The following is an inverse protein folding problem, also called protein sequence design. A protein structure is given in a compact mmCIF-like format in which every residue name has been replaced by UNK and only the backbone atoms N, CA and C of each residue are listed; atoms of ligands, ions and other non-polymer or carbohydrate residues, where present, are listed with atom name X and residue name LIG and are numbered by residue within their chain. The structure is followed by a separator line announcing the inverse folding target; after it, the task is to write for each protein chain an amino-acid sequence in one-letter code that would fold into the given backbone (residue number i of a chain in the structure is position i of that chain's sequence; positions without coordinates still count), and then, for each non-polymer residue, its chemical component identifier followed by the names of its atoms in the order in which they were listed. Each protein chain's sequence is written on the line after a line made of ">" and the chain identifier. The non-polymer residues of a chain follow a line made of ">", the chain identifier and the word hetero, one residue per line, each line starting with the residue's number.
data_IF_268339652393
#
_entry.id   IF_268339652393
#
_cell.length_a   1.000
_cell.length_b   1.000
_cell.length_c   1.000
_cell.angle_alpha   90.00
_cell.angle_beta   90.00
_cell.angle_gamma   90.00
#
_symmetry.space_group_name_H-M   'P 1'
#
loop_
_entity.id
_entity.type
_entity.pdbx_description
1 polymer ?
#
# COMPACT_ATOMS: atom_id res chain seq x y z
N UNK A 1 -0.03 32.81 -27.32
CA UNK A 1 -1.47 33.24 -26.27
C UNK A 1 -2.13 31.36 -26.51
N UNK A 2 -1.96 31.29 -24.90
CA UNK A 2 -2.15 29.80 -24.40
C UNK A 2 -2.75 29.85 -23.11
N UNK A 3 -4.52 29.77 -23.16
CA UNK A 3 -5.07 29.85 -22.45
C UNK A 3 -5.27 28.41 -21.61
N UNK A 4 -4.79 27.86 -20.61
CA UNK A 4 -5.16 26.65 -20.06
C UNK A 4 -6.28 27.43 -18.66
N UNK A 5 -7.05 26.55 -19.09
CA UNK A 5 -8.56 27.13 -18.59
C UNK A 5 -8.34 25.54 -17.00
N UNK A 6 -8.46 26.08 -15.97
CA UNK A 6 -8.93 25.39 -15.13
C UNK A 6 -10.28 24.52 -15.29
N UNK A 7 -10.51 23.47 -15.03
CA UNK A 7 -12.21 22.99 -14.51
C UNK A 7 -12.58 23.38 -13.15
N UNK A 8 -13.49 24.28 -13.19
CA UNK A 8 -14.29 24.49 -11.88
C UNK A 8 -14.87 23.00 -11.59
N UNK A 9 -14.62 22.97 -10.15
CA UNK A 9 -15.33 21.53 -9.53
C UNK A 9 -16.35 22.17 -9.23
N UNK A 10 -17.49 22.06 -9.34
CA UNK A 10 -18.71 22.18 -8.67
C UNK A 10 -18.82 21.74 -7.43
N UNK A 11 -18.70 22.88 -6.68
CA UNK A 11 -18.54 22.32 -5.10
C UNK A 11 -20.02 22.26 -4.46
N UNK A 12 -20.17 20.79 -4.62
CA UNK A 12 -21.06 20.52 -3.28
C UNK A 12 -20.15 20.53 -1.71
N UNK A 13 -20.78 21.07 -0.93
CA UNK A 13 -20.29 21.08 0.40
C UNK A 13 -19.79 19.82 0.71
N UNK A 14 -18.73 19.36 1.29
CA UNK A 14 -18.32 18.44 2.11
C UNK A 14 -18.88 18.07 3.01
N UNK A 15 -19.99 16.74 3.49
CA UNK A 15 -20.32 16.45 4.13
C UNK A 15 -19.56 16.41 5.71
N UNK A 16 -19.81 16.96 6.79
CA UNK A 16 -18.70 16.65 7.79
C UNK A 16 -18.36 14.88 8.24
N UNK A 17 -17.50 14.64 7.95
CA UNK A 17 -16.96 13.52 8.37
C UNK A 17 -17.05 12.34 7.05
N UNK A 18 -16.62 12.39 5.67
CA UNK A 18 -17.11 12.16 4.70
C UNK A 18 -15.52 12.33 4.07
N UNK A 19 -14.77 10.69 3.79
CA UNK A 19 -13.70 9.95 3.68
C UNK A 19 -13.02 11.59 2.49
N UNK A 20 -11.55 12.04 2.62
CA UNK A 20 -11.05 12.94 1.72
C UNK A 20 -10.99 12.67 0.59
N UNK A 21 -11.35 13.04 -0.65
CA UNK A 21 -11.67 12.55 -1.91
C UNK A 21 -10.22 12.94 -2.79
N UNK A 22 -9.37 12.24 -3.33
CA UNK A 22 -8.39 12.81 -4.20
C UNK A 22 -8.68 12.38 -5.40
N UNK A 23 -8.67 13.02 -6.54
CA UNK A 23 -8.00 12.63 -7.95
C UNK A 23 -7.06 12.04 -8.21
N UNK A 24 -7.46 10.91 -8.84
CA UNK A 24 -5.35 10.31 -9.20
C UNK A 24 -5.03 11.10 -10.16
N UNK A 25 -3.48 11.20 -9.73
CA UNK A 25 -2.63 12.58 -10.62
C UNK A 25 -2.81 11.58 -11.60
N UNK A 26 -1.96 12.63 -12.23
CA UNK A 26 -2.08 11.12 -14.09
C UNK A 26 -0.92 10.04 -14.25
N UNK A 27 0.28 10.41 -13.42
CA UNK A 27 1.22 8.97 -13.01
C UNK A 27 0.43 7.96 -12.30
N UNK A 28 -0.71 7.76 -11.00
CA UNK A 28 -1.59 6.94 -10.39
C UNK A 28 -2.48 6.67 -12.13
N UNK A 29 -3.07 7.59 -12.72
CA UNK A 29 -4.21 7.44 -13.92
C UNK A 29 -3.78 6.41 -15.03
N UNK A 30 -2.31 6.80 -15.14
CA UNK A 30 -1.47 5.60 -16.09
C UNK A 30 -1.11 4.54 -15.76
N UNK A 31 -0.84 4.14 -14.82
CA UNK A 31 -0.41 3.28 -14.12
C UNK A 31 -1.39 2.01 -14.12
N UNK A 32 -2.79 2.69 -13.68
CA UNK A 32 -3.79 1.78 -13.44
C UNK A 32 -4.35 1.39 -14.68
N UNK A 33 -4.17 2.49 -15.86
CA UNK A 33 -4.69 2.03 -17.23
C UNK A 33 -3.55 0.70 -17.91
N UNK A 34 -2.10 1.06 -17.41
CA UNK A 34 -1.47 -0.05 -18.12
C UNK A 34 -1.43 -1.06 -17.34
N UNK A 35 -2.13 -1.64 -15.85
CA UNK A 35 -1.89 -2.58 -15.13
C UNK A 35 -2.10 -4.38 -15.92
N UNK A 36 -1.46 -4.68 -16.09
CA UNK A 36 -1.22 -5.92 -16.80
C UNK A 36 -1.53 -7.03 -15.05
N UNK A 37 -2.11 -8.26 -15.31
CA UNK A 37 -2.08 -9.16 -14.45
C UNK A 37 -1.01 -10.05 -14.33
N UNK A 38 -0.05 -10.02 -15.44
CA UNK A 38 1.35 -10.29 -15.69
C UNK A 38 2.85 -10.12 -15.16
N UNK A 39 2.18 -8.73 -15.37
CA UNK A 39 3.26 -7.52 -14.66
C UNK A 39 2.23 -7.01 -13.48
N UNK A 40 2.37 -7.26 -12.55
CA UNK A 40 2.41 -6.54 -11.17
C UNK A 40 2.78 -5.28 -10.63
N UNK A 41 2.00 -4.34 -10.39
CA UNK A 41 2.86 -3.38 -10.36
C UNK A 41 3.26 -2.78 -8.97
N UNK A 42 4.59 -3.65 -8.14
CA UNK A 42 4.91 -3.61 -6.78
C UNK A 42 6.43 -2.93 -7.08
N UNK A 43 6.40 -2.87 -5.33
CA UNK A 43 7.43 -2.33 -4.77
C UNK A 43 8.03 -3.14 -3.75
N UNK A 44 9.19 -3.71 -3.63
CA UNK A 44 9.81 -4.53 -3.30
C UNK A 44 10.95 -4.07 -2.22
N UNK A 45 10.98 -4.09 -1.05
CA UNK A 45 11.68 -3.73 -0.34
C UNK A 45 12.41 -4.98 1.11
N UNK A 46 13.22 -5.28 0.98
CA UNK A 46 13.56 -6.58 2.34
C UNK A 46 14.87 -5.81 3.38
N UNK A 47 14.13 -5.81 4.38
CA UNK A 47 15.20 -5.39 6.03
C UNK A 47 15.99 -6.58 6.81
N UNK A 48 16.81 -6.67 6.50
CA UNK A 48 17.69 -8.23 7.02
C UNK A 48 17.85 -7.90 8.39
N UNK A 49 17.09 -7.75 9.63
CA UNK A 49 17.78 -8.17 11.24
C UNK A 49 18.52 -9.29 11.70
N UNK A 50 19.17 -8.85 12.70
CA UNK A 50 20.12 -9.54 12.98
C UNK A 50 19.14 -10.98 14.26
N UNK A 51 17.97 -10.06 14.40
CA UNK A 51 17.27 -10.95 15.68
C UNK A 51 15.92 -11.00 15.45
N UNK A 52 15.10 -11.70 16.27
CA UNK A 52 13.55 -11.81 15.67
C UNK A 52 12.79 -10.63 16.56
N UNK A 53 11.61 -10.28 15.77
CA UNK A 53 10.58 -9.15 16.41
C UNK A 53 9.65 -9.73 17.10
N UNK A 54 8.97 -8.64 18.00
CA UNK A 54 7.73 -9.41 19.09
C UNK A 54 6.94 -8.52 17.61
N UNK A 55 6.14 -9.89 17.98
CA UNK A 55 4.67 -9.94 17.04
C UNK A 55 3.42 -8.21 17.46
N UNK A 56 3.28 -8.31 18.43
CA UNK A 56 2.69 -7.32 19.14
C UNK A 56 3.20 -5.97 18.95
N UNK A 57 4.64 -5.65 19.32
CA UNK A 57 5.40 -4.43 19.59
C UNK A 57 5.30 -4.33 17.71
N UNK A 58 5.43 -4.78 17.01
CA UNK A 58 5.85 -4.28 15.39
C UNK A 58 4.45 -4.44 15.27
N UNK A 59 3.07 -4.63 15.49
CA UNK A 59 2.08 -4.34 14.96
C UNK A 59 1.62 -3.06 15.51
N UNK A 60 1.92 -2.83 16.54
CA UNK A 60 1.71 -1.67 17.73
C UNK A 60 2.36 -0.62 16.98
N UNK A 61 4.05 -0.59 16.40
CA UNK A 61 4.69 0.11 15.89
C UNK A 61 4.12 0.99 14.89
N UNK A 62 3.95 -0.37 13.90
CA UNK A 62 3.57 -0.08 12.35
C UNK A 62 2.04 0.73 12.37
N UNK A 63 1.17 0.18 13.38
CA UNK A 63 -0.38 1.22 13.66
C UNK A 63 0.22 2.39 14.02
N UNK A 64 1.08 2.98 14.60
CA UNK A 64 1.62 4.15 14.66
C UNK A 64 2.14 4.42 13.78
N UNK A 65 2.99 4.36 12.88
CA UNK A 65 3.37 4.67 11.65
C UNK A 65 2.30 5.25 11.06
N UNK A 66 1.23 4.66 10.71
CA UNK A 66 0.05 4.61 9.58
C UNK A 66 -0.81 5.79 10.44
N UNK A 67 -0.69 5.79 11.34
CA UNK A 67 -1.46 7.23 12.14
C UNK A 67 -0.88 8.32 11.92
N UNK A 68 0.81 8.44 11.73
CA UNK A 68 1.68 9.10 11.57
C UNK A 68 1.37 9.82 10.13
N UNK A 69 1.21 8.52 9.49
CA UNK A 69 1.17 8.95 7.79
C UNK A 69 0.18 8.38 6.82
N UNK A 70 -1.16 9.39 7.41
CA UNK A 70 -2.28 8.52 6.75
C UNK A 70 -2.62 8.83 5.10
N UNK A 71 -1.47 9.24 4.34
CA UNK A 71 -1.71 8.85 3.17
C UNK A 71 -1.75 7.04 2.93
N UNK A 72 -0.61 6.53 3.85
CA UNK A 72 -0.60 5.52 3.64
C UNK A 72 -1.86 4.52 3.70
N UNK A 73 -2.92 4.90 4.08
CA UNK A 73 -4.36 4.27 4.26
C UNK A 73 -5.74 4.81 2.93
N UNK A 74 -4.74 5.46 1.74
CA UNK A 74 -5.57 5.29 0.24
C UNK A 74 -5.68 4.22 -0.11
N UNK A 75 -7.19 4.12 -0.63
CA UNK A 75 -7.20 3.07 -1.67
C UNK A 75 -8.30 3.75 -2.60
N UNK A 76 -7.67 2.78 -3.73
CA UNK A 76 -9.09 3.57 -5.13
C UNK A 76 -10.29 3.35 -4.76
N UNK A 77 -11.42 4.30 -4.70
CA UNK A 77 -12.72 4.55 -4.30
C UNK A 77 -13.43 3.63 -5.84
N UNK A 78 -14.44 2.76 -5.52
CA UNK A 78 -15.48 1.73 -6.14
C UNK A 78 -16.17 3.27 -6.97
N UNK A 79 -15.25 2.97 -8.31
CA UNK A 79 -16.23 4.30 -9.52
C UNK A 79 -17.75 3.27 -9.91
N UNK A 80 -18.47 4.47 -10.56
CA UNK A 80 -19.36 4.49 -10.79
C UNK A 80 -18.93 3.55 -12.54
N UNK A 81 -19.71 2.61 -13.23
CA UNK A 81 -19.83 2.35 -14.86
C UNK A 81 -19.81 3.45 -15.55
N UNK A 82 -19.88 4.59 -15.22
CA UNK A 82 -19.54 6.17 -15.77
C UNK A 82 -18.55 6.51 -15.45
N UNK A 83 -17.53 6.32 -14.84
CA UNK A 83 -16.79 7.33 -14.00
C UNK A 83 -15.36 7.39 -15.19
N UNK A 84 -15.43 8.65 -15.25
CA UNK A 84 -14.17 8.86 -16.34
C UNK A 84 -12.93 9.30 -15.99
N UNK A 85 -12.17 9.31 -14.32
CA UNK A 85 -11.69 9.36 -13.30
C UNK A 85 -11.47 8.51 -12.83
N UNK A 86 -10.29 7.88 -11.84
CA UNK A 86 -10.08 7.00 -10.85
C UNK A 86 -10.09 8.27 -9.45
N UNK A 87 -10.60 8.07 -8.41
CA UNK A 87 -10.28 8.83 -7.25
C UNK A 87 -9.59 7.94 -6.15
N UNK A 88 -8.56 8.44 -5.23
CA UNK A 88 -8.47 7.70 -4.05
C UNK A 88 -9.08 8.77 -2.78
N UNK A 89 -9.70 7.52 -1.86
CA UNK A 89 -10.45 7.90 -0.85
C UNK A 89 -9.37 7.36 0.31
N UNK A 90 -9.43 8.38 1.40
CA UNK A 90 -8.66 8.08 2.64
C UNK A 90 -9.46 7.50 3.24
N UNK A 91 -8.93 6.23 4.08
CA UNK A 91 -9.43 5.05 5.56
C UNK A 91 -9.65 5.90 6.30
N UNK A 92 -9.96 5.79 7.48
CA UNK A 92 -9.66 6.22 9.12
C UNK A 92 -8.81 5.36 9.59
N UNK A 93 -9.16 3.79 9.03
CA UNK A 93 -8.04 2.92 9.85
C UNK A 93 -7.80 1.66 8.64
N UNK A 94 -6.80 0.84 8.60
CA UNK A 94 -6.87 -0.56 7.58
C UNK A 94 -8.18 -1.13 7.24
N UNK A 95 -8.35 -0.89 6.09
CA UNK A 95 -9.31 -2.59 6.17
C UNK A 95 -9.20 -3.75 6.14
N UNK A 96 -7.91 -4.13 5.74
CA UNK A 96 -7.06 -5.27 6.81
C UNK A 96 -5.91 -5.66 7.23
N UNK A 97 -5.57 -6.72 7.44
CA UNK A 97 -4.30 -6.45 8.88
C UNK A 97 -3.25 -6.20 7.67
N UNK A 98 -2.58 -5.05 7.83
CA UNK A 98 -1.37 -5.39 6.71
C UNK A 98 -0.35 -6.01 7.64
N UNK A 99 0.01 -6.43 8.51
CA UNK A 99 1.33 -7.11 8.73
C UNK A 99 0.34 -8.43 9.04
N UNK A 100 1.76 -9.50 8.53
CA UNK A 100 1.89 -10.75 8.93
C UNK A 100 3.48 -11.79 9.01
N UNK A 101 2.49 -12.79 10.32
CA UNK A 101 3.85 -13.63 10.59
C UNK A 101 3.47 -15.37 9.58
N UNK A 102 4.02 -15.73 8.88
CA UNK A 102 3.85 -16.79 8.09
C UNK A 102 4.63 -17.50 8.98
N UNK A 103 4.40 -18.99 9.30
CA UNK A 103 5.10 -20.09 9.74
C UNK A 103 6.34 -20.09 9.49
N UNK A 104 7.62 -20.40 9.96
CA UNK A 104 8.77 -19.95 9.70
C UNK A 104 9.27 -21.51 9.17
N UNK A 105 9.17 -22.18 7.89
CA UNK A 105 8.81 -23.23 7.29
C UNK A 105 10.01 -23.16 6.25
N UNK A 106 11.09 -23.91 5.64
CA UNK A 106 12.22 -23.82 4.64
C UNK A 106 11.70 -23.55 3.48
N UNK A 107 12.75 -22.54 3.25
CA UNK A 107 12.30 -21.42 1.68
C UNK A 107 11.23 -20.23 1.73
N UNK A 108 10.64 -19.91 3.58
CA UNK A 108 10.13 -19.56 3.74
C UNK A 108 10.39 -17.59 2.74
N UNK A 109 11.09 -17.72 3.02
CA UNK A 109 12.22 -16.27 2.23
C UNK A 109 11.57 -16.13 0.97
N UNK A 110 12.54 -17.20 -0.04
CA UNK A 110 11.95 -17.29 -1.50
C UNK A 110 10.44 -17.17 -1.72
N UNK A 111 9.94 -17.93 -0.74
CA UNK A 111 8.18 -18.02 -1.42
C UNK A 111 8.05 -16.92 -1.21
N UNK A 112 7.98 -15.78 -0.14
CA UNK A 112 7.66 -14.30 -0.03
C UNK A 112 7.82 -13.41 -1.82
N UNK A 113 9.24 -13.62 -1.30
CA UNK A 113 10.23 -13.22 -2.28
C UNK A 113 8.75 -13.25 -3.63
N UNK A 114 8.65 -14.50 -4.11
CA UNK A 114 8.34 -14.71 -5.27
C UNK A 114 6.54 -14.28 -5.06
N UNK A 115 6.16 -14.49 -3.94
CA UNK A 115 4.48 -13.20 -3.77
C UNK A 115 4.87 -12.03 -4.33
N UNK A 116 5.98 -11.36 -3.63
CA UNK A 116 5.93 -10.05 -3.94
C UNK A 116 5.98 -9.54 -5.17
N UNK A 117 6.67 -10.36 -6.16
CA UNK A 117 6.72 -9.97 -7.17
C UNK A 117 5.55 -10.55 -8.10
N UNK A 118 4.84 -12.00 -7.64
CA UNK A 118 3.49 -12.21 -8.57
C UNK A 118 2.34 -11.52 -7.98
N UNK A 119 1.95 -10.87 -6.79
CA UNK A 119 1.15 -10.63 -6.06
C UNK A 119 1.25 -9.43 -5.61
N UNK A 120 0.43 -8.35 -6.06
CA UNK A 120 0.29 -7.11 -5.92
C UNK A 120 -0.81 -7.02 -4.66
N UNK A 121 -0.76 -6.11 -3.69
CA UNK A 121 -1.77 -5.62 -2.75
C UNK A 121 -2.58 -5.09 -3.23
N UNK A 122 -3.66 -5.33 -3.59
CA UNK A 122 -5.53 -5.10 -4.01
C UNK A 122 -5.64 -3.17 -3.52
N UNK A 123 -5.39 -2.41 -4.98
CA UNK A 123 -5.67 -0.83 -4.55
C UNK A 123 -7.08 -0.59 -3.81
N UNK A 124 -7.85 -2.13 -4.36
CA UNK A 124 -9.07 -1.70 -3.58
C UNK A 124 -9.72 -1.38 -2.02
N UNK A 125 -8.44 -1.90 -1.52
CA UNK A 125 -8.01 -2.29 0.14
C UNK A 125 -6.92 -1.30 0.49
N UNK A 126 -7.78 -0.49 1.91
CA UNK A 126 -6.33 0.02 2.79
C UNK A 126 -5.71 -0.84 3.92
N UNK A 127 -4.55 -0.70 3.96
CA UNK A 127 -3.87 0.45 2.99
C UNK A 127 -3.19 -0.69 1.68
N UNK A 128 -3.34 -0.45 0.32
CA UNK A 128 -2.29 -1.19 -0.31
C UNK A 128 -0.69 -1.25 -0.54
N UNK A 129 -0.81 -2.11 0.85
CA UNK A 129 0.72 -2.27 1.42
C UNK A 129 0.72 -3.76 2.05
N UNK A 130 1.64 -4.45 2.39
CA UNK A 130 1.62 -5.76 3.21
C UNK A 130 2.95 -5.80 3.98
N UNK A 131 3.10 -6.03 5.22
CA UNK A 131 4.61 -6.30 5.66
C UNK A 131 4.64 -7.90 6.54
N UNK A 132 5.27 -8.22 5.56
CA UNK A 132 5.12 -9.68 5.94
C UNK A 132 6.97 -9.95 6.99
N UNK A 133 6.87 -10.19 7.59
CA UNK A 133 7.60 -11.01 8.86
C UNK A 133 8.10 -12.44 8.59
N UNK A 134 9.50 -12.69 7.70
CA UNK A 134 9.61 -14.18 7.12
C UNK A 134 10.73 -14.58 8.38
N UNK A 135 10.58 -15.53 9.01
CA UNK A 135 11.89 -16.43 9.79
C UNK A 135 12.18 -17.49 8.53
N UNK A 136 13.06 -18.01 8.91
CA UNK A 136 13.80 -19.32 8.70
C UNK A 136 14.35 -20.18 9.30
N UNK A 137 14.08 -21.14 9.26
CA UNK A 137 14.47 -22.41 10.76
C UNK A 137 15.63 -22.30 10.83
N UNK A 138 16.12 -22.61 11.99
CA UNK A 138 17.77 -22.52 12.11
C UNK A 138 18.50 -21.07 11.85
N UNK A 139 17.55 -20.36 11.65
CA UNK A 139 18.10 -18.54 11.58
C UNK A 139 18.15 -17.94 13.04
N UNK A 140 18.55 -17.03 13.26
CA UNK A 140 18.03 -16.03 14.20
C UNK A 140 17.84 -15.23 14.27
N UNK A 141 17.63 -14.44 13.10
CA UNK A 141 17.08 -13.63 12.34
C UNK A 141 15.99 -13.68 12.04
N UNK A 142 15.28 -12.26 10.96
CA UNK A 142 14.25 -12.38 10.58
C UNK A 142 14.45 -11.14 9.58
N UNK A 143 13.07 -10.96 8.05
CA UNK A 143 13.45 -10.65 7.33
C UNK A 143 11.82 -10.04 7.35
N UNK A 144 12.11 -8.14 7.32
CA UNK A 144 11.08 -7.59 7.20
C UNK A 144 10.54 -7.49 5.69
N UNK A 145 9.60 -8.52 5.16
CA UNK A 145 8.99 -7.74 3.50
C UNK A 145 7.96 -7.26 3.61
N UNK A 146 8.69 -5.61 2.90
CA UNK A 146 7.56 -4.75 2.29
C UNK A 146 7.05 -5.40 1.02
N UNK A 147 6.45 -5.50 0.33
CA UNK A 147 5.48 -5.30 -0.63
C UNK A 147 4.23 -4.61 -0.81
N UNK A 148 4.57 -3.28 -1.68
CA UNK A 148 3.26 -1.91 -1.15
C UNK A 148 3.40 -2.21 -3.52
N UNK A 149 2.18 -1.73 -3.46
CA UNK A 149 1.10 -1.21 -4.87
C UNK A 149 1.91 0.12 -5.70
N UNK A 150 2.57 0.32 -6.21
CA UNK A 150 3.05 1.44 -6.57
C UNK A 150 2.85 2.44 -7.07
N UNK A 151 1.49 2.24 -7.82
CA UNK A 151 0.59 3.32 -7.61
C UNK A 151 0.43 4.16 -6.52
N UNK A 152 0.36 3.23 -5.56
CA UNK A 152 -0.42 3.84 -4.41
C UNK A 152 0.83 4.84 -3.61
N UNK A 153 2.19 3.97 -3.47
CA UNK A 153 3.53 4.38 -2.68
C UNK A 153 4.34 4.01 -3.40
N UNK A 154 5.49 5.23 -3.28
CA UNK A 154 6.72 4.66 -3.92
C UNK A 154 7.84 4.41 -2.38
N UNK A 155 9.34 3.72 -3.26
CA UNK A 155 10.22 3.31 -2.13
C UNK A 155 10.57 4.46 -0.96
N UNK A 156 10.76 5.44 -1.25
CA UNK A 156 10.90 6.83 -0.46
C UNK A 156 9.34 6.76 0.89
N UNK A 157 8.31 6.89 0.13
CA UNK A 157 7.12 6.95 0.90
C UNK A 157 6.66 5.64 2.34
N UNK A 158 7.62 4.45 1.34
CA UNK A 158 7.43 3.15 2.39
C UNK A 158 8.57 2.80 3.58
N UNK A 159 10.10 3.78 2.93
CA UNK A 159 10.82 4.25 4.24
C UNK A 159 10.37 4.88 5.06
N UNK A 160 9.37 5.84 5.21
CA UNK A 160 8.65 6.44 6.33
C UNK A 160 7.63 5.26 7.22
N UNK A 161 7.35 4.29 6.85
CA UNK A 161 7.05 3.15 7.29
C UNK A 161 7.40 2.20 8.04
N UNK A 162 9.06 2.13 7.63
CA UNK A 162 9.58 0.89 8.05
C UNK A 162 10.33 1.38 9.46
#
# INVERSE_FOLDING_TARGET
>A
MATTQHPRAGGGTPRPGAPARVPFPVVDEVARHCAQDAEPNTVHIEIHLPGRVDEARLRAAFAEALARHPRALMRERPGSPFARRYEWELTESPDTDPVSFPAPVPGALDRARARSLDEAPPLTASPPLRLTVVEEPGTEGCVLLFTVHHTALDGPACMRLA
#
